data_IF_644202919516
#
_entry.id   IF_644202919516
#
_cell.length_a   1.000
_cell.length_b   1.000
_cell.length_c   1.000
_cell.angle_alpha   90.00
_cell.angle_beta   90.00
_cell.angle_gamma   90.00
#
_symmetry.space_group_name_H-M   'P 1'
#
loop_
_entity.id
_entity.type
_entity.pdbx_description
1 polymer ?
#
# COMPACT_ATOMS: atom_id res chain seq x y z
N UNK A 1 -0.69 2.60 -11.84
CA UNK A 1 0.79 3.16 -10.95
C UNK A 1 1.14 1.60 -10.54
N UNK A 2 2.67 1.12 -11.34
CA UNK A 2 2.69 -0.13 -10.92
C UNK A 2 3.65 -0.13 -10.06
N UNK A 3 3.63 -1.12 -8.87
CA UNK A 3 4.24 -1.20 -7.75
C UNK A 3 5.84 -1.60 -8.31
N UNK A 4 6.69 -1.27 -8.58
CA UNK A 4 7.97 -1.25 -9.25
C UNK A 4 8.78 -0.93 -8.04
N UNK A 5 10.59 -1.69 -8.22
CA UNK A 5 11.46 -1.34 -7.27
C UNK A 5 11.86 0.57 -6.84
N UNK A 6 11.75 0.45 -8.42
CA UNK A 6 12.04 2.57 -8.75
C UNK A 6 11.11 3.22 -8.14
N UNK A 7 9.59 3.05 -8.70
CA UNK A 7 8.50 3.63 -7.71
C UNK A 7 9.12 3.65 -6.02
N UNK A 8 9.39 2.89 -5.42
CA UNK A 8 9.61 2.14 -3.91
C UNK A 8 10.97 3.58 -3.28
N UNK A 9 12.00 3.39 -3.98
CA UNK A 9 13.23 4.09 -3.97
C UNK A 9 12.39 5.40 -4.39
N UNK A 10 11.84 5.95 -5.48
CA UNK A 10 11.70 7.59 -5.55
C UNK A 10 10.55 7.69 -3.95
N UNK A 11 9.74 6.99 -4.13
CA UNK A 11 8.95 7.20 -2.82
C UNK A 11 10.00 7.52 -1.45
N UNK A 12 10.45 6.82 -1.54
CA UNK A 12 11.70 6.83 -0.05
C UNK A 12 12.33 7.93 -0.39
N UNK A 13 12.87 8.45 -1.03
CA UNK A 13 13.94 9.78 -1.48
C UNK A 13 12.82 10.90 -0.88
N UNK A 14 11.72 10.92 -1.63
CA UNK A 14 10.83 12.07 -1.25
C UNK A 14 10.49 12.19 0.30
N UNK A 15 9.96 10.90 0.80
CA UNK A 15 9.90 10.89 2.34
C UNK A 15 11.32 11.10 3.15
N UNK A 16 12.61 10.86 2.72
CA UNK A 16 13.46 11.79 3.24
C UNK A 16 13.90 12.83 3.30
N UNK A 17 13.71 13.78 2.70
CA UNK A 17 13.15 14.94 2.57
C UNK A 17 12.94 15.67 3.83
N UNK A 18 11.49 14.77 4.03
CA UNK A 18 10.48 15.29 5.19
C UNK A 18 11.02 13.99 6.62
N UNK A 19 11.84 13.43 5.79
CA UNK A 19 11.86 12.78 7.51
C UNK A 19 13.13 12.07 8.05
N UNK A 20 13.44 11.62 8.59
CA UNK A 20 14.82 10.73 8.38
C UNK A 20 14.97 9.20 7.56
N UNK A 21 15.92 8.98 6.85
CA UNK A 21 16.15 7.60 5.94
C UNK A 21 15.66 6.94 6.96
N UNK A 22 15.94 5.79 7.81
CA UNK A 22 15.60 5.01 8.81
C UNK A 22 13.89 5.29 8.89
N UNK A 23 13.25 6.19 9.30
CA UNK A 23 11.70 6.45 9.47
C UNK A 23 11.38 6.15 7.68
N UNK A 24 11.96 7.50 7.05
CA UNK A 24 11.17 6.66 5.53
C UNK A 24 11.63 5.36 5.10
N UNK A 25 12.69 4.49 5.10
CA UNK A 25 12.97 3.15 4.93
C UNK A 25 11.46 2.21 5.52
N UNK A 26 11.31 2.11 7.29
CA UNK A 26 10.22 1.67 7.68
C UNK A 26 9.09 2.08 7.48
N UNK A 27 8.81 3.27 6.47
CA UNK A 27 7.21 3.55 6.47
C UNK A 27 7.30 2.94 5.34
N UNK A 28 7.65 3.00 3.95
CA UNK A 28 8.07 2.52 2.64
C UNK A 28 7.58 0.84 2.89
N UNK A 29 8.57 0.54 3.59
CA UNK A 29 8.45 -1.32 3.44
C UNK A 29 7.27 -1.79 4.45
N UNK A 30 6.83 -0.93 5.52
CA UNK A 30 5.78 -1.10 5.77
C UNK A 30 4.10 -1.69 5.04
N UNK A 31 4.41 -0.01 4.35
CA UNK A 31 3.44 0.40 3.52
C UNK A 31 3.22 -0.71 2.09
N UNK A 32 4.77 -1.02 1.51
CA UNK A 32 4.91 -2.09 0.41
C UNK A 32 4.26 -3.36 0.68
N UNK A 33 4.90 -3.82 2.03
CA UNK A 33 4.27 -5.34 2.65
C UNK A 33 3.21 -5.41 2.91
N UNK A 34 2.24 -4.06 3.50
CA UNK A 34 0.50 -4.17 3.37
C UNK A 34 -0.12 -4.57 2.41
N UNK A 35 0.88 -3.49 0.97
CA UNK A 35 -0.13 -3.90 -0.41
C UNK A 35 0.47 -5.17 -0.32
N UNK A 36 1.47 -6.01 -0.40
CA UNK A 36 1.32 -7.25 -0.96
C UNK A 36 0.54 -8.04 -0.57
N UNK A 37 0.59 -8.13 1.13
CA UNK A 37 -0.29 -8.65 1.81
C UNK A 37 -1.80 -8.92 1.44
N UNK A 38 -2.14 -7.65 1.29
CA UNK A 38 -3.79 -7.21 0.77
C UNK A 38 -3.79 -7.59 -0.74
N UNK A 39 -2.36 -7.82 -2.07
CA UNK A 39 -3.25 -8.82 -3.04
C UNK A 39 -3.00 -10.07 -2.64
N UNK A 40 -2.16 -10.67 -2.20
CA UNK A 40 -1.98 -11.91 -1.66
C UNK A 40 -3.93 -12.31 -0.80
N UNK A 41 -4.10 -11.41 -0.30
CA UNK A 41 -5.48 -11.31 0.28
C UNK A 41 -6.56 -11.84 -0.91
N UNK A 42 -6.73 -10.62 -1.43
CA UNK A 42 -7.33 -10.55 -2.82
C UNK A 42 -7.57 -11.92 -3.73
N UNK A 43 -6.31 -12.34 -4.43
CA UNK A 43 -6.23 -13.46 -4.94
C UNK A 43 -6.56 -14.33 -3.75
N UNK A 44 -6.71 -14.97 -2.90
CA UNK A 44 -7.09 -16.03 -2.38
C UNK A 44 -8.95 -15.81 -2.14
N UNK A 45 -9.57 -14.63 -2.25
CA UNK A 45 -10.35 -13.79 -1.71
C UNK A 45 -11.13 -14.45 -3.63
N UNK A 46 -10.71 -14.32 -4.60
CA UNK A 46 -11.11 -14.28 -5.22
C UNK A 46 -11.36 -16.03 -5.57
N UNK A 47 -10.08 -16.79 -5.60
CA UNK A 47 -9.84 -18.60 -5.25
C UNK A 47 -11.31 -18.87 -4.45
N UNK A 48 -11.83 -18.17 -3.61
CA UNK A 48 -12.40 -18.65 -2.88
C UNK A 48 -14.51 -18.37 -2.98
N UNK A 49 -14.42 -17.75 -3.85
CA UNK A 49 -15.59 -17.26 -4.66
C UNK A 49 -15.64 -17.77 -5.64
N UNK A 50 -14.68 -18.16 -6.71
CA UNK A 50 -14.64 -19.42 -7.45
C UNK A 50 -15.07 -21.17 -6.83
N UNK A 51 -14.23 -21.07 -6.32
CA UNK A 51 -15.01 -22.03 -5.44
C UNK A 51 -16.39 -22.65 -4.95
N UNK A 52 -16.83 -21.44 -4.67
CA UNK A 52 -18.09 -21.81 -3.66
C UNK A 52 -19.08 -21.39 -5.17
N UNK A 53 -18.88 -20.57 -5.84
CA UNK A 53 -19.90 -20.93 -7.24
C UNK A 53 -19.63 -21.87 -7.76
N UNK A 54 -18.57 -22.39 -8.13
CA UNK A 54 -18.74 -24.20 -8.46
C UNK A 54 -19.63 -24.89 -7.98
N UNK A 55 -19.40 -25.19 -6.63
CA UNK A 55 -20.43 -26.04 -5.62
C UNK A 55 -21.52 -25.63 -5.76
N UNK A 56 -21.85 -24.15 -5.89
CA UNK A 56 -23.73 -24.00 -5.74
C UNK A 56 -24.03 -24.17 -6.96
N UNK A 57 -23.06 -23.77 -8.31
CA UNK A 57 -23.40 -24.28 -9.61
C UNK A 57 -23.76 -25.64 -9.72
N UNK A 58 -22.45 -26.20 -9.76
CA UNK A 58 -22.78 -27.86 -9.44
C UNK A 58 -24.21 -28.42 -9.02
N UNK A 59 -24.54 -27.91 -7.54
CA UNK A 59 -25.70 -28.25 -6.41
C UNK A 59 -27.02 -28.13 -7.16
N UNK A 60 -26.89 -26.59 -8.31
CA UNK A 60 -28.27 -26.34 -8.83
C UNK A 60 -28.41 -27.27 -10.29
N UNK A 61 -27.87 -27.89 -11.09
CA UNK A 61 -27.64 -28.54 -12.26
C UNK A 61 -28.43 -30.00 -11.73
N UNK A 62 -27.85 -30.64 -10.80
CA UNK A 62 -28.54 -31.58 -10.19
C UNK A 62 -30.16 -31.83 -9.98
N UNK A 63 -31.19 -32.52 -10.52
CA UNK A 63 -32.49 -32.36 -9.58
C UNK A 63 -32.75 -32.53 -8.76
N UNK A 64 -33.68 -31.58 -7.67
CA UNK A 64 -34.16 -31.03 -5.89
C UNK A 64 -34.35 -33.02 -5.86
N UNK A 65 -33.96 -32.61 -4.50
CA UNK A 65 -33.76 -33.82 -3.69
C UNK A 65 -33.04 -35.28 -4.03
N UNK A 66 -31.98 -34.88 -5.27
CA UNK A 66 -31.19 -35.87 -5.57
C UNK A 66 -30.05 -36.35 -4.11
N UNK A 67 -29.90 -36.90 -3.92
CA UNK A 67 -29.09 -37.78 -3.33
C UNK A 67 -27.51 -37.50 -4.00
N UNK A 68 -26.47 -37.36 -2.92
CA UNK A 68 -25.31 -37.16 -3.21
C UNK A 68 -24.46 -38.85 -3.57
N UNK A 69 -23.18 -39.21 -4.05
CA UNK A 69 -22.67 -40.13 -4.09
C UNK A 69 -21.45 -39.98 -3.02
N UNK A 70 -20.48 -40.88 -3.09
CA UNK A 70 -19.53 -40.76 -1.77
C UNK A 70 -18.79 -40.00 -2.14
N UNK A 71 -18.86 -38.98 -1.49
CA UNK A 71 -17.95 -37.70 -1.78
C UNK A 71 -18.53 -36.62 -2.24
N UNK A 72 -19.66 -36.43 -3.39
CA UNK A 72 -20.24 -35.59 -4.02
C UNK A 72 -21.36 -35.06 -3.41
N UNK A 73 -21.43 -34.18 -3.18
CA UNK A 73 -23.06 -33.55 -2.71
C UNK A 73 -24.12 -33.83 -3.83
N UNK A 74 -24.92 -33.99 -3.55
CA UNK A 74 -26.19 -34.49 -4.33
C UNK A 74 -26.84 -32.83 -4.58
N UNK A 75 -28.00 -33.15 -5.06
CA UNK A 75 -29.05 -31.64 -5.06
C UNK A 75 -29.68 -31.13 -3.98
N UNK A 76 -30.08 -29.92 -3.78
CA UNK A 76 -30.52 -29.44 -2.57
C UNK A 76 -31.93 -29.84 -2.25
N UNK A 77 -31.78 -30.33 -0.72
CA UNK A 77 -33.38 -31.12 -0.65
C UNK A 77 -34.67 -30.44 -0.90
N UNK A 78 -35.03 -29.14 -1.19
CA UNK A 78 -35.70 -28.57 -1.38
C UNK A 78 -36.22 -27.79 -2.44
N UNK A 79 -37.21 -27.16 -3.49
CA UNK A 79 -37.08 -26.27 -3.80
C UNK A 79 -36.91 -24.91 -3.34
N UNK A 80 -37.59 -24.58 -2.40
CA UNK A 80 -36.94 -23.43 -1.66
C UNK A 80 -35.82 -23.05 -1.53
N UNK A 81 -34.86 -24.00 -1.02
CA UNK A 81 -33.01 -24.36 -0.47
C UNK A 81 -32.86 -23.95 -1.97
N UNK A 82 -33.14 -24.41 -3.27
CA UNK A 82 -32.46 -24.14 -4.37
C UNK A 82 -32.78 -23.18 -4.91
N UNK A 83 -33.82 -22.35 -4.76
CA UNK A 83 -34.36 -20.68 -4.91
C UNK A 83 -33.42 -19.87 -4.38
N UNK A 84 -33.30 -20.47 -3.34
CA UNK A 84 -32.29 -19.26 -2.65
C UNK A 84 -30.90 -19.41 -2.56
N UNK A 85 -30.19 -20.71 -3.01
CA UNK A 85 -29.04 -20.90 -3.50
C UNK A 85 -29.03 -20.05 -5.03
N UNK A 86 -29.77 -20.58 -6.12
CA UNK A 86 -29.75 -19.99 -7.16
C UNK A 86 -29.89 -17.88 -6.91
N UNK A 87 -30.47 -17.38 -5.98
CA UNK A 87 -30.61 -16.37 -5.86
C UNK A 87 -28.99 -15.91 -5.16
N UNK A 88 -28.37 -16.61 -4.27
CA UNK A 88 -26.90 -16.78 -3.62
C UNK A 88 -26.11 -16.72 -4.49
N UNK A 89 -26.41 -17.59 -5.74
CA UNK A 89 -25.19 -17.65 -6.54
C UNK A 89 -24.98 -16.60 -8.04
N UNK A 90 -26.02 -15.92 -7.95
CA UNK A 90 -25.78 -14.31 -8.42
C UNK A 90 -24.95 -13.54 -7.42
N UNK A 91 -25.43 -13.51 -6.69
CA UNK A 91 -24.83 -12.31 -5.42
C UNK A 91 -23.11 -12.61 -5.85
N UNK A 92 -22.61 -14.04 -5.41
CA UNK A 92 -21.52 -14.48 -5.46
C UNK A 92 -20.67 -14.23 -6.86
N UNK A 93 -21.49 -13.99 -8.40
CA UNK A 93 -21.10 -13.88 -9.44
C UNK A 93 -20.65 -12.09 -9.68
N UNK A 94 -21.64 -11.46 -9.06
CA UNK A 94 -21.43 -10.09 -9.15
C UNK A 94 -20.35 -9.44 -8.19
N UNK A 95 -20.03 -10.54 -6.91
CA UNK A 95 -18.76 -10.01 -6.13
C UNK A 95 -17.48 -11.08 -6.66
N UNK A 96 -17.57 -11.63 -7.67
CA UNK A 96 -16.49 -12.28 -8.49
C UNK A 96 -16.19 -10.90 -9.13
N UNK A 97 -17.01 -10.27 -9.92
CA UNK A 97 -17.00 -10.07 -11.06
C UNK A 97 -16.07 -8.90 -10.93
N UNK A 98 -16.75 -7.81 -9.58
CA UNK A 98 -16.12 -6.53 -8.99
C UNK A 98 -14.86 -7.19 -8.41
N UNK A 99 -14.54 -8.19 -7.77
CA UNK A 99 -13.37 -8.27 -6.97
C UNK A 99 -11.95 -8.52 -7.93
N UNK A 100 -12.23 -9.43 -9.34
CA UNK A 100 -11.44 -9.59 -10.51
C UNK A 100 -10.82 -8.09 -11.03
N UNK A 101 -12.19 -7.19 -11.78
CA UNK A 101 -11.86 -5.89 -11.63
C UNK A 101 -10.89 -4.91 -10.93
N UNK A 102 -11.26 -5.39 -9.45
CA UNK A 102 -10.27 -4.52 -8.69
C UNK A 102 -8.75 -5.13 -8.90
N UNK A 103 -8.92 -6.27 -8.87
CA UNK A 103 -7.59 -7.09 -9.47
C UNK A 103 -7.06 -6.70 -10.34
N UNK A 104 -7.53 -6.44 -11.48
CA UNK A 104 -7.10 -6.04 -12.87
C UNK A 104 -6.42 -5.27 -12.86
N UNK A 105 -7.18 -3.91 -11.95
CA UNK A 105 -7.10 -2.61 -12.08
C UNK A 105 -5.99 -2.16 -10.82
N UNK A 106 -5.12 -3.18 -10.20
CA UNK A 106 -3.96 -3.02 -9.29
C UNK A 106 -4.72 -2.61 -7.88
N UNK A 107 -6.16 -2.28 -7.46
CA UNK A 107 -6.74 -1.97 -6.50
C UNK A 107 -6.71 -2.45 -5.52
N UNK A 108 -5.99 -2.14 -3.88
CA UNK A 108 -6.08 -2.71 -2.99
C UNK A 108 -7.08 -1.91 -1.95
N UNK A 109 -7.87 -2.22 -1.21
CA UNK A 109 -8.61 -2.09 -0.02
C UNK A 109 -7.89 -1.86 1.31
N UNK A 110 -7.49 -1.09 1.72
CA UNK A 110 -6.56 -1.21 3.19
C UNK A 110 -7.23 -0.38 4.14
N UNK A 111 -7.59 -1.34 5.48
CA UNK A 111 -8.04 -0.67 6.52
C UNK A 111 -6.93 -0.27 7.86
N UNK A 112 -6.37 0.53 7.90
CA UNK A 112 -5.49 0.40 9.29
C UNK A 112 -6.32 0.25 10.46
N UNK A 113 -5.57 -0.78 11.43
CA UNK A 113 -6.12 -1.44 12.80
C UNK A 113 -6.86 -2.65 12.10
N UNK A 114 -7.50 -2.83 10.58
CA UNK A 114 -7.93 -4.26 10.42
C UNK A 114 -8.79 -4.38 9.92
N UNK A 115 -9.38 -4.75 8.89
CA UNK A 115 -10.95 -4.59 8.22
C UNK A 115 -12.03 -5.45 9.09
N UNK A 116 -11.54 -6.82 9.94
CA UNK A 116 -12.30 -6.90 10.53
C UNK A 116 -12.97 -6.62 12.24
N UNK A 117 -11.85 -5.46 12.76
CA UNK A 117 -12.53 -4.76 13.73
C UNK A 117 -13.30 -3.45 12.97
N UNK A 118 -13.09 -3.09 12.11
CA UNK A 118 -14.21 -1.93 11.03
C UNK A 118 -15.00 -2.26 10.79
N UNK A 119 -15.28 -3.94 10.14
CA UNK A 119 -16.55 -4.26 10.09
C UNK A 119 -17.44 -4.47 11.68
N UNK A 120 -17.02 -5.22 12.66
CA UNK A 120 -17.35 -5.09 13.94
C UNK A 120 -17.83 -4.00 14.59
N UNK A 121 -17.61 -2.91 14.06
CA UNK A 121 -17.89 -1.74 14.79
C UNK A 121 -19.79 -1.85 14.69
N UNK A 122 -20.13 -2.06 13.53
CA UNK A 122 -21.65 -2.10 12.87
C UNK A 122 -22.64 -3.25 13.51
N UNK A 123 -21.47 -4.63 14.42
CA UNK A 123 -22.08 -5.25 14.99
C UNK A 123 -21.63 -6.00 15.91
N UNK A 124 -21.47 -5.20 17.47
CA UNK A 124 -20.49 -5.02 18.57
C UNK A 124 -21.38 -6.33 19.20
N UNK A 125 -22.32 -6.59 19.33
CA UNK A 125 -23.45 -7.34 20.28
C UNK A 125 -22.52 -8.82 19.82
N UNK A 126 -23.16 -8.75 18.15
CA UNK A 126 -22.34 -10.17 17.45
C UNK A 126 -20.64 -10.67 17.69
N UNK A 127 -20.05 -9.58 18.39
CA UNK A 127 -18.61 -9.76 18.05
C UNK A 127 -18.41 -9.80 19.80
N UNK A 128 -19.40 -10.06 20.52
CA UNK A 128 -18.78 -9.76 22.12
C UNK A 128 -17.95 -8.57 22.57
N UNK A 129 -18.51 -7.61 21.98
CA UNK A 129 -17.50 -6.03 22.70
C UNK A 129 -18.05 -5.46 22.58
N UNK A 130 -18.14 -4.55 23.68
CA UNK A 130 -18.72 -3.15 24.05
C UNK A 130 -17.97 -2.09 23.02
N UNK A 131 -18.80 -0.88 22.83
CA UNK A 131 -18.01 0.51 22.14
C UNK A 131 -16.66 0.74 22.52
N UNK A 132 -16.83 0.97 24.03
CA UNK A 132 -15.40 1.69 24.37
C UNK A 132 -14.06 0.56 24.43
N UNK A 133 -14.60 -0.56 24.57
CA UNK A 133 -13.42 -1.75 24.35
C UNK A 133 -13.55 -1.91 22.68
N UNK A 134 -14.21 -2.04 22.02
CA UNK A 134 -13.91 -1.59 20.51
C UNK A 134 -13.09 -0.47 20.21
N UNK A 135 -13.31 1.30 20.71
CA UNK A 135 -12.58 1.98 20.58
C UNK A 135 -11.17 1.82 20.99
N UNK A 136 -11.11 1.81 22.29
CA UNK A 136 -9.72 1.22 22.76
C UNK A 136 -8.50 0.50 21.86
N UNK A 137 -9.27 -0.67 21.14
CA UNK A 137 -8.39 -1.86 20.47
C UNK A 137 -8.10 -1.10 18.98
N UNK A 138 -9.05 -0.17 18.55
CA UNK A 138 -9.26 0.23 17.52
C UNK A 138 -8.11 1.13 17.14
N UNK A 139 -8.43 2.39 18.57
CA UNK A 139 -7.17 3.16 18.67
C UNK A 139 -5.99 2.45 18.53
N UNK A 140 -5.95 1.55 19.66
CA UNK A 140 -4.48 1.02 19.60
C UNK A 140 -3.57 -0.11 18.73
N UNK A 141 -4.62 -0.99 17.66
CA UNK A 141 -3.95 -1.29 16.46
C UNK A 141 -3.93 -0.10 15.32
N UNK A 142 -3.98 0.81 15.65
CA UNK A 142 -3.35 1.77 14.81
C UNK A 142 -2.69 3.07 15.06
N UNK A 143 -1.96 2.20 16.63
CA UNK A 143 -0.81 2.76 16.97
C UNK A 143 0.25 2.02 15.89
N UNK A 144 0.94 2.78 15.57
CA UNK A 144 2.15 1.72 14.38
C UNK A 144 3.27 2.68 14.78
N UNK A 145 4.32 2.31 15.28
CA UNK A 145 5.45 2.87 15.65
C UNK A 145 6.54 1.04 14.97
N UNK A 146 7.42 0.98 14.38
CA UNK A 146 8.15 0.19 14.05
C UNK A 146 9.30 0.83 13.72
N UNK A 147 10.35 -0.21 13.61
CA UNK A 147 11.75 -0.15 13.20
C UNK A 147 12.78 -1.17 13.31
N UNK A 148 13.23 -1.64 12.22
CA UNK A 148 13.94 -2.99 12.26
C UNK A 148 15.28 -3.07 12.52
N UNK A 149 15.23 -3.91 13.50
CA UNK A 149 16.38 -4.36 14.32
C UNK A 149 17.71 -4.10 13.44
N UNK A 150 19.00 -3.81 14.48
CA UNK A 150 20.11 -3.59 14.20
C UNK A 150 20.94 -4.69 14.26
N UNK A 151 21.89 -5.27 13.41
CA UNK A 151 23.02 -6.34 13.55
C UNK A 151 24.15 -5.79 14.77
N UNK A 152 24.14 -6.50 16.03
CA UNK A 152 25.21 -5.94 16.85
C UNK A 152 24.41 -5.18 17.96
N UNK A 153 22.87 -4.81 17.98
CA UNK A 153 22.25 -3.58 18.85
C UNK A 153 21.75 -4.51 19.54
N UNK A 154 21.87 -5.01 20.76
CA UNK A 154 21.19 -5.18 22.28
C UNK A 154 20.14 -3.82 22.37
N UNK A 155 18.53 -4.23 22.54
CA UNK A 155 17.49 -3.34 22.94
C UNK A 155 17.25 -1.92 21.99
N UNK A 156 17.39 -2.84 20.87
CA UNK A 156 16.29 -2.22 19.33
C UNK A 156 17.50 -1.67 18.38
N UNK A 157 17.09 -0.27 18.14
CA UNK A 157 18.02 0.06 16.69
C UNK A 157 18.99 1.61 17.47
N UNK A 158 18.92 2.43 16.34
CA UNK A 158 19.73 3.62 16.80
C UNK A 158 18.14 4.69 16.31
N UNK A 159 17.05 4.07 15.94
CA UNK A 159 15.23 4.80 16.10
C UNK A 159 14.57 4.47 16.76
N UNK A 160 14.86 3.38 17.35
CA UNK A 160 13.87 2.84 18.65
C UNK A 160 14.77 2.37 19.65
N UNK A 161 15.16 2.86 20.52
CA UNK A 161 15.58 1.69 21.96
C UNK A 161 14.99 1.62 22.70
N UNK A 162 14.91 0.64 23.48
CA UNK A 162 14.38 -0.08 24.75
C UNK A 162 15.24 0.10 25.58
N UNK A 163 14.81 0.63 27.18
CA UNK A 163 15.82 0.79 27.83
C UNK A 163 15.57 -0.83 28.94
N UNK A 164 17.18 -1.28 29.38
CA UNK A 164 16.52 -2.81 30.40
C UNK A 164 14.95 -2.96 31.47
N UNK A 165 14.66 -1.46 31.63
CA UNK A 165 13.44 -1.43 32.58
C UNK A 165 12.14 -1.27 31.92
N UNK A 166 12.23 -1.42 30.57
CA UNK A 166 11.38 -1.28 29.46
C UNK A 166 11.04 -0.48 29.13
N UNK A 167 11.65 1.15 29.10
CA UNK A 167 10.97 1.83 28.82
C UNK A 167 11.55 2.26 27.28
N UNK A 168 10.32 2.85 26.46
CA UNK A 168 11.14 2.91 24.65
C UNK A 168 11.45 4.52 24.40
N UNK A 169 12.44 4.76 24.15
CA UNK A 169 13.18 5.88 23.72
C UNK A 169 13.03 6.29 21.87
N UNK A 170 11.82 6.53 21.88
CA UNK A 170 12.70 6.78 20.10
C UNK A 170 13.59 8.61 19.34
N UNK A 171 14.19 8.23 18.68
CA UNK A 171 15.08 8.74 18.17
C UNK A 171 14.23 9.81 17.05
N UNK A 172 14.01 11.09 17.20
CA UNK A 172 13.64 11.55 16.13
C UNK A 172 14.79 12.63 15.90
N UNK A 173 15.33 13.00 15.08
CA UNK A 173 15.89 14.07 14.43
C UNK A 173 14.96 15.26 14.80
N UNK A 174 15.08 16.50 15.46
CA UNK A 174 14.79 17.40 14.97
C UNK A 174 14.96 18.81 13.85
N UNK A 175 14.14 18.41 12.48
CA UNK A 175 14.66 19.51 12.11
C UNK A 175 14.41 20.63 12.30
N UNK A 176 15.35 21.48 12.36
CA UNK A 176 15.02 23.01 12.75
C UNK A 176 14.13 23.61 11.14
N UNK A 177 12.96 23.84 11.69
CA UNK A 177 11.82 23.61 10.55
C UNK A 177 12.66 25.22 9.71
N UNK A 178 12.98 25.27 8.49
CA UNK A 178 13.21 25.54 8.03
C UNK A 178 11.73 26.89 7.06
N UNK A 179 12.06 27.16 8.23
CA UNK A 179 10.75 28.71 7.72
C UNK A 179 11.21 29.48 6.55
N UNK A 180 10.90 29.06 5.24
CA UNK A 180 11.12 30.14 4.13
C UNK A 180 10.84 31.50 5.14
N UNK A 181 11.77 32.10 5.54
CA UNK A 181 11.73 33.61 6.19
C UNK A 181 11.38 34.63 4.86
N UNK A 182 10.72 35.36 5.07
CA UNK A 182 9.43 36.30 4.50
C UNK A 182 10.58 37.24 3.49
N UNK A 183 11.04 37.23 2.41
CA UNK A 183 11.52 38.33 1.46
C UNK A 183 12.24 39.24 2.40
N UNK A 184 13.77 39.45 2.87
CA UNK A 184 14.57 40.05 3.06
C UNK A 184 14.88 41.01 1.86
N UNK A 185 14.54 41.87 1.70
CA UNK A 185 14.62 42.73 0.05
C UNK A 185 16.34 43.58 0.84
N UNK A 186 17.38 42.60 0.88
CA UNK A 186 18.79 43.54 1.06
C UNK A 186 18.91 44.41 -0.41
N UNK A 187 18.61 45.79 0.07
CA UNK A 187 19.05 46.85 -0.90
C UNK A 187 20.43 46.74 -0.78
N UNK A 188 21.03 46.60 -2.21
CA UNK A 188 22.26 46.50 -2.56
C UNK A 188 22.66 48.11 -2.75
N UNK A 189 23.60 48.37 -2.10
CA UNK A 189 24.00 50.37 -2.43
C UNK A 189 25.02 50.02 -3.28
N UNK A 190 25.12 51.04 -4.38
CA UNK A 190 25.72 50.73 -5.76
C UNK A 190 27.24 51.30 -5.48
N UNK A 191 28.27 50.12 -5.66
CA UNK A 191 29.05 50.70 -5.40
C UNK A 191 30.08 51.16 -6.93
N UNK A 192 30.68 51.77 -6.99
CA UNK A 192 31.41 52.54 -7.84
C UNK A 192 32.02 51.94 -9.19
N UNK A 193 31.36 52.52 -9.87
CA UNK A 193 32.03 51.99 -11.67
C UNK A 193 33.39 53.03 -11.81
N UNK A 194 34.55 52.17 -11.95
CA UNK A 194 35.54 52.96 -13.37
C UNK A 194 35.25 52.25 -14.02
N UNK A 195 35.98 53.09 -15.13
CA UNK A 195 35.28 53.26 -16.64
C UNK A 195 36.90 52.48 -17.70
N UNK A 196 36.43 51.82 -18.70
CA UNK A 196 37.06 51.62 -20.14
C UNK A 196 38.02 50.11 -20.24
N UNK A 197 37.33 50.16 -21.27
CA UNK A 197 37.17 49.78 -22.86
C UNK A 197 36.11 48.95 -23.30
N UNK A 198 36.30 49.65 -24.67
CA UNK A 198 35.35 48.95 -25.41
C UNK A 198 35.90 48.02 -26.92
N UNK A 199 34.46 47.32 -27.55
CA UNK A 199 34.61 46.87 -28.55
C UNK A 199 34.73 45.34 -28.64
N UNK A 200 33.86 44.58 -29.46
CA UNK A 200 32.70 44.85 -30.30
C UNK A 200 32.13 43.30 -30.29
N UNK A 201 30.95 43.02 -31.10
CA UNK A 201 30.39 41.99 -31.14
C UNK A 201 30.14 41.05 -32.29
N UNK A 202 29.14 39.84 -31.71
CA UNK A 202 28.59 39.04 -32.97
C UNK A 202 29.12 37.74 -33.47
N UNK A 203 28.99 36.71 -33.22
CA UNK A 203 28.56 35.40 -34.03
C UNK A 203 27.71 34.33 -33.60
N UNK A 204 26.89 34.68 -34.84
CA UNK A 204 25.96 33.21 -34.56
C UNK A 204 26.90 32.36 -36.06
N UNK A 205 26.76 30.74 -35.43
CA UNK A 205 26.54 29.83 -36.40
C UNK A 205 26.16 28.72 -36.10
N UNK A 206 24.81 28.11 -35.67
CA UNK A 206 24.17 27.19 -36.29
C UNK A 206 24.89 25.40 -36.55
N UNK A 207 23.96 24.40 -36.23
CA UNK A 207 24.11 23.12 -36.22
C UNK A 207 24.67 22.31 -37.46
N UNK A 208 25.65 21.50 -37.48
CA UNK A 208 25.01 20.27 -38.42
C UNK A 208 25.46 18.73 -37.71
N UNK A 209 24.65 17.42 -37.84
CA UNK A 209 25.27 16.44 -38.22
C UNK A 209 25.37 15.09 -37.18
N UNK A 210 24.45 14.26 -36.78
CA UNK A 210 24.33 13.06 -36.92
C UNK A 210 25.45 12.09 -37.35
N UNK A 211 25.59 11.12 -36.33
CA UNK A 211 26.37 9.99 -37.03
C UNK A 211 25.60 8.65 -36.24
N UNK A 212 25.35 7.61 -36.81
CA UNK A 212 24.98 6.56 -35.95
C UNK A 212 25.78 5.11 -36.05
N UNK A 213 25.26 4.38 -35.46
CA UNK A 213 25.74 2.66 -35.76
C UNK A 213 27.74 2.31 -35.45
N UNK A 214 27.55 1.41 -34.58
CA UNK A 214 27.79 -0.30 -35.16
C UNK A 214 27.84 -0.85 -33.53
N UNK A 215 26.75 -1.93 -33.80
CA UNK A 215 26.99 -3.41 -33.02
C UNK A 215 28.07 -4.46 -33.38
N UNK A 216 28.78 -4.69 -32.37
CA UNK A 216 29.58 -6.57 -33.17
C UNK A 216 29.25 -7.41 -31.87
N UNK A 217 29.40 -8.04 -32.46
CA UNK A 217 28.53 -9.43 -31.43
C UNK A 217 29.59 -9.81 -30.52
N UNK A 218 28.72 -10.86 -29.75
CA UNK A 218 29.84 -12.14 -28.83
C UNK A 218 30.20 -12.92 -29.72
N UNK A 219 31.68 -13.52 -28.85
CA UNK A 219 31.83 -15.08 -29.35
C UNK A 219 30.77 -15.86 -27.98
#
# INVERSE_FOLDING_TARGET
>A
MGHSTDTWAERKRDLTEESSSRWAGSITKATHDQWALSRRAQLAHIQGLKAGIATIAHRLSLPVGEKGTKGSAGGYHTRQEWFTKSRRLRVLEDRLSKEQADWEAGRVRVVRGGKRLARNRHNLQAAQLTEEQWQKRWKAKRWFLAADGESGKKYGNETIRVTPGGEVSPRWRVWPTKRPDRCGHQRRSPGRVAPGRARQPLRRASAVLLRPFRRRPAP
#
